data_IF_755248661780
#
_entry.id   IF_755248661780
#
_cell.length_a   1.000
_cell.length_b   1.000
_cell.length_c   1.000
_cell.angle_alpha   90.00
_cell.angle_beta   90.00
_cell.angle_gamma   90.00
#
_symmetry.space_group_name_H-M   'P 1'
#
loop_
_entity.id
_entity.type
_entity.pdbx_description
1 polymer ?
#
# COMPACT_ATOMS: atom_id res chain seq x y z
N UNK A 1 -10.28 -4.92 -8.78
CA UNK A 1 -9.85 -3.54 -8.45
C UNK A 1 -10.64 -2.91 -7.29
N UNK A 2 -11.64 -3.16 -6.86
CA UNK A 2 -12.23 -2.58 -5.60
C UNK A 2 -11.48 -3.36 -4.29
N UNK A 3 -11.46 -4.69 -3.92
CA UNK A 3 -10.86 -5.47 -3.11
C UNK A 3 -9.26 -5.21 -3.03
N UNK A 4 -8.68 -5.16 -4.05
CA UNK A 4 -7.17 -4.30 -3.88
C UNK A 4 -7.36 -2.99 -3.23
N UNK A 5 -8.15 -2.07 -4.11
CA UNK A 5 -8.04 -0.44 -3.09
C UNK A 5 -8.23 -0.61 -1.75
N UNK A 6 -9.38 -1.84 -0.87
CA UNK A 6 -9.89 -1.73 0.19
C UNK A 6 -8.72 -2.16 1.09
N UNK A 7 -7.86 -3.66 0.81
CA UNK A 7 -6.50 -4.19 1.19
C UNK A 7 -5.84 -2.67 1.92
N UNK A 8 -5.56 -2.23 0.15
CA UNK A 8 -4.54 -0.76 0.58
C UNK A 8 -4.58 0.43 1.07
N UNK A 9 -5.95 0.43 1.51
CA UNK A 9 -6.63 1.66 2.50
C UNK A 9 -6.49 1.16 3.76
N UNK A 10 -6.76 -0.10 3.92
CA UNK A 10 -6.73 -0.98 5.59
C UNK A 10 -4.86 -0.91 5.90
N UNK A 11 -3.89 -0.52 5.04
CA UNK A 11 -2.36 -1.06 5.15
C UNK A 11 -2.42 0.74 5.51
N UNK A 12 -3.40 1.94 5.05
CA UNK A 12 -2.88 3.00 4.71
C UNK A 12 -3.49 3.79 6.52
N UNK A 13 -4.51 2.79 6.80
CA UNK A 13 -4.82 3.11 8.34
C UNK A 13 -4.03 2.39 9.61
N UNK A 14 -3.38 1.71 8.80
CA UNK A 14 -2.68 1.18 10.08
C UNK A 14 -3.52 -0.41 10.52
N UNK A 15 -4.49 -1.04 9.69
CA UNK A 15 -5.00 -1.43 10.11
C UNK A 15 -4.36 -3.30 10.37
N UNK A 16 -3.39 -3.73 8.70
CA UNK A 16 -3.03 -4.81 9.07
C UNK A 16 -1.14 -4.20 8.91
N UNK A 17 0.13 -4.98 8.82
CA UNK A 17 1.41 -4.72 8.18
C UNK A 17 1.53 -5.88 7.50
N UNK A 18 0.57 -6.38 6.58
CA UNK A 18 0.94 -7.43 5.74
C UNK A 18 1.49 -6.72 4.27
N UNK A 19 2.37 -6.80 3.73
CA UNK A 19 2.40 -6.98 2.63
C UNK A 19 1.28 -6.73 1.63
N UNK A 20 0.97 -6.19 0.76
CA UNK A 20 0.37 -5.95 -0.68
C UNK A 20 1.03 -6.09 -1.89
N UNK A 21 0.85 -6.70 -2.89
CA UNK A 21 1.45 -7.35 -4.09
C UNK A 21 0.97 -7.06 -5.01
N UNK A 22 0.76 -7.06 -6.56
CA UNK A 22 0.12 -6.89 -7.83
C UNK A 22 0.88 -7.59 -8.71
N UNK A 23 0.63 -8.75 -9.10
CA UNK A 23 0.92 -9.44 -10.63
C UNK A 23 0.88 -8.92 -11.79
N UNK A 24 2.01 -8.75 -12.02
CA UNK A 24 1.78 -6.89 -13.37
C UNK A 24 2.03 -7.67 -14.92
N UNK A 25 0.95 -9.57 -14.75
CA UNK A 25 1.15 -10.00 -16.46
C UNK A 25 0.87 -8.97 -17.56
N UNK A 26 1.68 -8.80 -18.22
CA UNK A 26 1.12 -8.19 -19.44
C UNK A 26 1.00 -6.70 -19.36
N UNK A 27 1.39 -5.80 -18.26
CA UNK A 27 0.62 -4.34 -18.11
C UNK A 27 -0.47 -4.37 -17.79
N UNK A 28 -1.37 -5.31 -17.12
CA UNK A 28 -2.75 -5.61 -16.41
C UNK A 28 -3.14 -4.19 -15.85
N UNK A 29 -1.87 -3.91 -14.87
CA UNK A 29 -1.54 -2.75 -13.90
C UNK A 29 -1.67 -1.36 -14.57
N UNK A 30 -0.85 -1.13 -15.23
CA UNK A 30 0.39 -0.25 -16.00
C UNK A 30 -0.77 1.15 -15.17
N UNK A 31 -1.71 1.20 -15.75
CA UNK A 31 -2.94 2.29 -15.93
C UNK A 31 -3.71 2.63 -14.24
N UNK A 32 -3.69 1.86 -13.77
CA UNK A 32 -3.95 1.78 -12.32
C UNK A 32 -2.40 2.30 -11.72
N UNK A 33 -0.86 1.52 -11.72
CA UNK A 33 0.31 2.15 -10.90
C UNK A 33 0.11 3.81 -11.72
N UNK A 34 -0.30 3.93 -13.02
CA UNK A 34 0.31 5.50 -13.20
C UNK A 34 -0.77 6.44 -12.94
N UNK A 35 -2.30 6.03 -12.90
CA UNK A 35 -3.44 6.49 -11.40
C UNK A 35 -2.48 6.76 -10.16
N UNK A 36 -1.97 5.76 -9.73
CA UNK A 36 -1.65 6.39 -7.92
C UNK A 36 -0.56 7.21 -8.01
N UNK A 37 0.20 7.42 -9.33
CA UNK A 37 1.84 8.03 -8.99
C UNK A 37 1.24 8.92 -9.29
N UNK A 38 0.51 8.94 -10.00
CA UNK A 38 -0.65 10.66 -10.28
C UNK A 38 -0.65 11.26 -9.21
N UNK A 39 -1.76 10.21 -8.33
CA UNK A 39 -2.22 10.98 -7.07
C UNK A 39 -1.42 10.90 -6.01
N UNK A 40 0.06 10.73 -5.96
CA UNK A 40 0.79 10.86 -5.17
C UNK A 40 1.52 12.44 -5.99
N UNK A 41 1.73 12.88 -7.05
CA UNK A 41 2.31 13.45 -7.60
C UNK A 41 1.45 15.33 -7.50
N UNK A 42 0.00 14.71 -7.54
CA UNK A 42 -0.95 15.82 -7.15
C UNK A 42 -1.34 16.10 -5.37
N UNK A 43 -0.62 15.26 -4.59
CA UNK A 43 -0.43 15.48 -3.07
C UNK A 43 -1.58 14.87 -2.39
N UNK A 44 -2.41 14.03 -3.18
CA UNK A 44 -3.55 13.05 -2.57
C UNK A 44 -2.89 12.08 -1.89
N UNK A 45 -2.32 11.35 -2.12
CA UNK A 45 -1.12 10.41 -1.42
C UNK A 45 0.34 10.26 -0.96
N UNK A 46 0.50 10.34 -0.14
CA UNK A 46 2.02 10.68 0.97
C UNK A 46 2.68 9.52 -0.16
N UNK A 47 3.79 9.70 -0.35
CA UNK A 47 4.80 9.03 -0.88
C UNK A 47 5.54 7.90 -0.19
N UNK A 48 5.17 8.01 0.98
CA UNK A 48 5.31 7.11 2.05
C UNK A 48 4.35 5.89 1.67
N UNK A 49 3.56 6.12 1.16
CA UNK A 49 2.15 5.32 0.92
C UNK A 49 1.89 4.49 -0.06
N UNK A 50 2.63 5.28 -0.85
CA UNK A 50 2.87 4.65 -2.47
C UNK A 50 3.48 3.52 -2.24
N UNK A 51 4.36 3.29 -0.91
CA UNK A 51 5.31 1.84 -0.95
C UNK A 51 4.69 0.41 0.01
N UNK A 52 3.19 0.92 0.28
CA UNK A 52 2.68 0.09 0.96
C UNK A 52 1.91 -1.46 -0.10
N UNK A 53 2.29 -1.28 -1.33
CA UNK A 53 2.09 -2.26 -1.99
C UNK A 53 3.24 -2.30 -3.72
N UNK A 54 3.92 -3.66 -3.52
CA UNK A 54 4.91 -3.64 -5.09
C UNK A 54 3.92 -3.97 -5.84
N UNK A 55 4.93 -4.21 -7.09
CA UNK A 55 4.25 -4.97 -8.87
C UNK A 55 5.49 -5.09 -9.05
N UNK A 56 5.15 -6.22 -9.50
CA UNK A 56 6.40 -7.12 -9.90
C UNK A 56 5.47 -8.32 -11.25
N UNK A 57 6.20 -8.47 -12.57
CA UNK A 57 5.34 -9.04 -13.48
C UNK A 57 5.33 -10.63 -13.81
N UNK A 58 5.86 -11.19 -12.31
CA UNK A 58 6.54 -12.67 -12.44
C UNK A 58 5.69 -13.48 -10.80
N UNK A 59 5.48 -14.49 -10.66
CA UNK A 59 5.21 -14.93 -9.19
C UNK A 59 6.00 -15.21 -8.61
N UNK A 60 7.89 -15.32 -9.39
CA UNK A 60 8.78 -15.87 -8.34
C UNK A 60 9.08 -14.39 -7.61
N UNK A 61 9.43 -13.34 -8.10
CA UNK A 61 9.69 -12.31 -7.80
C UNK A 61 8.59 -12.08 -6.86
N UNK A 62 7.43 -11.90 -7.42
CA UNK A 62 6.23 -11.72 -5.97
C UNK A 62 6.46 -12.32 -5.03
N UNK A 63 6.42 -13.35 -4.81
CA UNK A 63 6.59 -14.49 -3.53
C UNK A 63 8.07 -14.02 -2.54
N UNK A 64 8.98 -14.13 -3.33
CA UNK A 64 10.00 -13.82 -2.74
C UNK A 64 10.19 -11.70 -2.15
N UNK A 65 9.47 -11.14 -2.91
CA UNK A 65 9.47 -10.11 -2.31
C UNK A 65 8.24 -9.60 -1.32
N UNK A 66 7.41 -10.63 -0.94
CA UNK A 66 6.33 -10.67 0.32
C UNK A 66 6.84 -11.00 0.88
N UNK A 67 7.74 -12.07 0.79
CA UNK A 67 8.52 -12.75 2.19
C UNK A 67 10.10 -11.59 2.67
N UNK A 68 10.17 -10.92 1.87
CA UNK A 68 11.48 -10.19 2.41
C UNK A 68 10.83 -8.79 3.05
N UNK A 69 9.54 -8.33 2.65
CA UNK A 69 8.96 -7.29 2.91
C UNK A 69 8.68 -6.97 4.63
N UNK A 70 9.16 -5.55 4.86
CA UNK A 70 9.47 -5.11 5.85
C UNK A 70 8.78 -3.72 6.17
N UNK A 71 7.25 -3.76 7.04
CA UNK A 71 6.50 -2.67 7.35
C UNK A 71 6.79 -1.69 7.26
N UNK A 72 6.32 -0.84 6.14
CA UNK A 72 6.93 0.69 6.51
C UNK A 72 6.09 0.99 7.53
N UNK A 73 7.29 1.59 9.06
CA UNK A 73 6.50 2.51 9.76
C UNK A 73 5.97 4.06 9.67
N UNK A 74 5.00 4.39 9.42
CA UNK A 74 4.64 5.79 9.01
C UNK A 74 4.37 6.42 10.25
N UNK A 75 4.33 7.22 10.96
CA UNK A 75 4.34 7.64 12.49
C UNK A 75 2.98 8.58 12.65
N UNK A 76 2.47 9.02 11.27
CA UNK A 76 1.15 9.52 11.04
C UNK A 76 0.62 8.48 10.97
N UNK A 77 0.32 7.16 11.22
CA UNK A 77 -0.84 6.36 11.65
C UNK A 77 -1.02 5.88 13.21
N UNK A 78 0.73 5.89 13.68
CA UNK A 78 0.85 5.88 15.19
C UNK A 78 0.03 7.32 15.94
N UNK A 79 -0.27 8.63 14.97
CA UNK A 79 -1.01 9.62 15.59
C UNK A 79 -2.26 9.57 15.74
N UNK A 80 -2.94 8.76 15.26
CA UNK A 80 -4.34 8.38 15.19
C UNK A 80 -4.66 7.27 16.39
N UNK A 81 -4.09 7.51 17.42
CA UNK A 81 -5.14 6.76 18.68
C UNK A 81 -5.70 7.76 19.08
N UNK A 82 -6.98 7.48 19.36
CA UNK A 82 -8.02 8.12 20.05
C UNK A 82 -7.44 7.98 21.25
N UNK A 83 -7.11 9.48 21.86
CA UNK A 83 -7.27 9.12 23.27
C UNK A 83 -8.50 9.23 23.98
N UNK A 84 -9.06 8.48 24.32
CA UNK A 84 -10.06 7.54 25.24
C UNK A 84 -10.28 8.49 26.37
N UNK A 85 -10.21 9.73 26.62
CA UNK A 85 -11.11 10.55 27.43
C UNK A 85 -12.05 9.65 27.92
N UNK A 86 -11.39 9.01 29.15
CA UNK A 86 -12.34 8.79 29.95
C UNK A 86 -12.84 9.79 30.78
N UNK A 87 -14.40 10.05 30.85
CA UNK A 87 -14.84 10.75 31.79
C UNK A 87 -14.77 9.79 32.76
#
# INVERSE_FOLDING_TARGET
MEEVLEVITWAQLGIHNKPVGLLNVDGYYDFFLSFIDKAVDDGFIQPTQRRLFLSVSNARDLVQNLEEYMPVQDDVVARLHWETTNQ
#
